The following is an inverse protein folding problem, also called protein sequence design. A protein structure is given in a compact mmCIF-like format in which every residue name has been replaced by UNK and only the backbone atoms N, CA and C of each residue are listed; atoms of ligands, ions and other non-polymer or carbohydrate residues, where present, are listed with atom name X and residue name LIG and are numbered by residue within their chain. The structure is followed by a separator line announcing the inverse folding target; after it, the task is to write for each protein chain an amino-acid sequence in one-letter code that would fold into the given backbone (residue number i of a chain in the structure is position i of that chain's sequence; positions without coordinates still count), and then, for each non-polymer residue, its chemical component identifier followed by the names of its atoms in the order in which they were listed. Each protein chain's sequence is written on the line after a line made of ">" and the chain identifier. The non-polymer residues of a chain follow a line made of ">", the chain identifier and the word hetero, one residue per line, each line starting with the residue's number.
data_IF_852980652707
#
_entry.id   IF_852980652707
#
_cell.length_a   1.000
_cell.length_b   1.000
_cell.length_c   1.000
_cell.angle_alpha   90.00
_cell.angle_beta   90.00
_cell.angle_gamma   90.00
#
_symmetry.space_group_name_H-M   'P 1'
#
loop_
_entity.id
_entity.type
_entity.pdbx_description
1 polymer ?
#
# COMPACT_ATOMS: atom_id res chain seq x y z
N UNK A 1 -8.63 19.58 -11.39
CA UNK A 1 -8.15 18.56 -11.74
C UNK A 1 -8.10 17.15 -10.14
N UNK A 2 -8.43 16.19 -10.30
CA UNK A 2 -8.27 15.37 -8.97
C UNK A 2 -7.17 14.14 -9.36
N UNK A 3 -6.57 13.85 -7.92
CA UNK A 3 -5.02 13.40 -7.66
C UNK A 3 -4.76 11.82 -7.39
N UNK A 4 -4.72 11.48 -7.93
CA UNK A 4 -4.65 9.83 -6.83
C UNK A 4 -3.39 9.34 -7.39
N UNK A 5 -3.23 8.11 -6.56
CA UNK A 5 -1.65 7.31 -6.39
C UNK A 5 -2.10 5.74 -6.79
N UNK A 6 -1.41 4.70 -7.08
CA UNK A 6 -1.40 3.61 -6.83
C UNK A 6 0.43 3.29 -5.95
N UNK A 7 -0.45 2.37 -5.08
CA UNK A 7 0.71 1.74 -4.66
C UNK A 7 0.65 0.28 -4.84
N UNK A 8 1.79 -0.09 -5.43
CA UNK A 8 2.50 -1.27 -5.83
C UNK A 8 2.90 -1.63 -4.56
N UNK A 9 2.32 -3.00 -3.75
CA UNK A 9 2.96 -3.30 -2.36
C UNK A 9 4.59 -4.02 -2.76
N UNK A 10 5.35 -2.93 -2.92
CA UNK A 10 6.89 -3.85 -2.79
C UNK A 10 7.45 -3.81 -1.83
N UNK A 11 7.53 -4.91 -0.99
CA UNK A 11 8.29 -5.01 0.26
C UNK A 11 9.41 -6.08 0.60
N UNK A 12 10.36 -5.31 0.48
CA UNK A 12 11.45 -5.86 0.65
C UNK A 12 11.75 -7.07 1.25
N UNK A 13 12.43 -8.34 0.50
CA UNK A 13 12.56 -9.30 1.27
C UNK A 13 13.47 -9.30 2.75
N UNK A 14 12.97 -9.74 3.81
CA UNK A 14 13.36 -9.53 4.58
C UNK A 14 12.64 -8.76 5.94
N UNK A 15 12.18 -7.75 5.26
CA UNK A 15 11.14 -6.99 6.00
C UNK A 15 10.22 -7.60 7.15
N UNK A 16 9.71 -7.43 7.90
CA UNK A 16 8.57 -7.97 9.08
C UNK A 16 7.68 -7.36 7.93
N UNK A 17 6.49 -8.23 8.11
CA UNK A 17 5.38 -8.21 7.05
C UNK A 17 4.39 -7.21 7.67
N UNK A 18 4.23 -7.07 8.65
CA UNK A 18 3.51 -6.58 9.84
C UNK A 18 3.59 -4.78 9.72
N UNK A 19 5.25 -4.44 9.81
CA UNK A 19 5.61 -3.22 9.83
C UNK A 19 5.43 -2.77 8.14
N UNK A 20 5.66 -3.33 7.00
CA UNK A 20 5.65 -2.45 6.11
C UNK A 20 3.81 -2.86 5.71
N UNK A 21 2.84 -3.50 6.14
CA UNK A 21 1.37 -3.07 6.34
C UNK A 21 1.79 -1.75 7.21
N UNK A 22 1.74 -1.31 8.28
CA UNK A 22 1.28 -0.46 9.20
C UNK A 22 2.30 0.67 8.36
N UNK A 23 3.73 0.78 7.55
CA UNK A 23 3.67 1.63 6.66
C UNK A 23 3.07 1.96 5.37
N UNK A 24 2.32 1.06 4.98
CA UNK A 24 1.23 1.72 3.69
C UNK A 24 0.25 2.25 4.50
N UNK A 25 -0.28 1.94 5.82
CA UNK A 25 -1.24 2.57 6.53
C UNK A 25 -0.83 3.96 6.55
N UNK A 26 0.43 4.49 6.99
CA UNK A 26 0.48 5.64 7.68
C UNK A 26 0.80 6.18 6.42
N UNK A 27 1.02 5.95 5.19
CA UNK A 27 1.64 6.36 3.43
C UNK A 27 0.05 6.69 3.34
N UNK A 28 -1.13 5.75 3.26
CA UNK A 28 -2.49 6.26 2.88
C UNK A 28 -3.04 7.62 3.70
N UNK A 29 -2.58 7.61 4.99
CA UNK A 29 -2.92 8.87 5.87
C UNK A 29 -2.42 9.88 5.30
N UNK A 30 -0.83 9.64 5.01
CA UNK A 30 -0.25 11.21 4.46
C UNK A 30 -0.62 11.57 3.19
N UNK A 31 -1.10 10.43 2.46
CA UNK A 31 -2.00 11.18 1.12
C UNK A 31 -3.26 11.86 1.21
N UNK A 32 -4.01 11.22 2.68
CA UNK A 32 -5.15 12.05 2.72
C UNK A 32 -4.83 13.28 3.49
N UNK A 33 -4.01 14.24 4.12
CA UNK A 33 -3.02 15.14 4.52
C UNK A 33 -3.07 15.71 3.54
N UNK A 34 -2.49 15.04 2.22
CA UNK A 34 -1.76 16.09 0.93
C UNK A 34 -2.89 16.39 0.26
N UNK A 35 -3.99 15.73 0.24
CA UNK A 35 -5.36 15.91 -0.37
C UNK A 35 -5.43 15.03 -2.17
N UNK A 36 -4.68 13.56 -1.95
CA UNK A 36 -4.78 13.10 -2.64
C UNK A 36 -6.23 12.12 -2.68
N UNK A 37 -7.11 12.29 -3.69
CA UNK A 37 -8.85 11.69 -3.99
C UNK A 37 -8.94 10.37 -3.70
N UNK A 38 -7.41 9.64 -4.22
CA UNK A 38 -8.05 8.40 -4.57
C UNK A 38 -6.60 7.26 -3.85
N UNK A 39 -6.34 6.52 -3.33
CA UNK A 39 -5.26 5.44 -3.46
C UNK A 39 -5.73 3.75 -3.37
N UNK A 40 -5.11 3.28 -4.88
CA UNK A 40 -5.17 2.40 -5.70
C UNK A 40 -3.98 1.01 -4.76
N UNK A 41 -4.41 0.01 -4.89
CA UNK A 41 -3.50 -1.13 -4.10
C UNK A 41 -3.44 -2.20 -4.95
N UNK A 42 -2.69 -2.79 -4.95
CA UNK A 42 -1.94 -3.70 -5.85
C UNK A 42 -2.21 -5.27 -5.41
N UNK A 43 -2.83 -6.03 -5.85
CA UNK A 43 -2.97 -7.62 -5.15
C UNK A 43 -2.07 -8.44 -6.06
N UNK A 44 -1.76 -9.18 -4.99
CA UNK A 44 -0.90 -10.39 -5.39
C UNK A 44 -0.56 -11.25 -4.02
N UNK A 45 -1.00 -12.62 -5.11
CA UNK A 45 -0.84 -14.03 -4.08
C UNK A 45 0.78 -14.75 -3.81
N UNK A 46 1.20 -14.22 -4.39
CA UNK A 46 2.63 -14.70 -5.04
C UNK A 46 3.86 -14.37 -5.61
N UNK A 47 5.17 -14.29 -4.89
CA UNK A 47 6.10 -13.72 -5.13
C UNK A 47 7.03 -13.17 -4.17
N UNK A 48 6.19 -13.28 -3.23
CA UNK A 48 7.17 -12.71 -1.61
C UNK A 48 7.71 -11.65 -1.39
N UNK A 49 7.68 -10.62 -2.29
CA UNK A 49 7.68 -9.23 -3.07
C UNK A 49 6.53 -8.17 -2.76
N UNK A 50 5.46 -8.56 -3.79
CA UNK A 50 4.10 -8.17 -3.20
C UNK A 50 3.21 -8.93 -2.29
N UNK A 51 3.63 -8.57 -0.93
CA UNK A 51 2.80 -9.24 0.15
C UNK A 51 1.09 -8.93 0.10
N UNK A 52 0.31 -7.99 -0.50
CA UNK A 52 -0.67 -7.54 -0.35
C UNK A 52 -1.83 -8.41 -0.93
N UNK A 53 -2.50 -9.89 -0.40
CA UNK A 53 -3.03 -10.55 -1.30
C UNK A 53 -4.45 -10.06 -0.54
N UNK A 54 -5.11 -8.94 -0.31
CA UNK A 54 -6.35 -8.47 -0.18
C UNK A 54 -6.39 -6.81 0.17
N UNK A 55 -6.54 -6.42 -0.59
CA UNK A 55 -5.99 -4.61 -0.51
C UNK A 55 -7.49 -4.27 0.00
N UNK A 56 -8.51 -5.05 -0.07
CA UNK A 56 -10.20 -4.51 0.66
C UNK A 56 -9.88 -4.35 2.08
N UNK A 57 -8.99 -4.34 2.81
CA UNK A 57 -9.17 -4.79 4.15
C UNK A 57 -8.15 -3.40 4.29
N UNK A 58 -7.39 -2.33 3.35
CA UNK A 58 -7.33 -0.83 3.95
C UNK A 58 -8.57 -0.12 4.39
#
# INVERSE_FOLDING_TARGET
>A
MTFGTFMAPFHRVGENPTLALERDLELIEWLDDLGFDEAWIGEHHSGGWETIASPEVF
#
